data_IF_278158393765
#
_entry.id   IF_278158393765
#
_cell.length_a   1.000
_cell.length_b   1.000
_cell.length_c   1.000
_cell.angle_alpha   90.00
_cell.angle_beta   90.00
_cell.angle_gamma   90.00
#
_symmetry.space_group_name_H-M   'P 1'
#
loop_
_entity.id
_entity.type
_entity.pdbx_description
1 polymer ?
#
# COMPACT_ATOMS: atom_id res chain seq x y z
N UNK A 1 -16.11 3.08 -5.54
CA UNK A 1 -15.24 3.13 -3.95
C UNK A 1 -15.56 1.44 -4.11
N UNK A 2 -14.23 0.64 -4.53
CA UNK A 2 -14.05 -1.04 -4.42
C UNK A 2 -14.47 -1.11 -2.73
N UNK A 3 -16.22 -1.92 -2.92
CA UNK A 3 -16.17 -2.53 -1.54
C UNK A 3 -14.62 -3.39 -0.91
N UNK A 4 -14.62 -2.83 0.28
CA UNK A 4 -13.83 -3.96 1.24
C UNK A 4 -14.45 -5.26 1.75
N UNK A 5 -14.11 -6.51 1.10
CA UNK A 5 -14.74 -7.36 1.86
C UNK A 5 -14.66 -7.92 3.09
N UNK A 6 -15.14 -7.38 3.96
CA UNK A 6 -14.54 -7.45 5.42
C UNK A 6 -14.58 -8.88 5.95
N UNK A 7 -15.68 -9.80 5.64
CA UNK A 7 -15.73 -10.99 5.68
C UNK A 7 -14.89 -12.42 4.64
N UNK A 8 -14.37 -11.90 4.40
CA UNK A 8 -13.39 -12.26 3.69
C UNK A 8 -12.21 -12.31 4.10
N UNK A 9 -11.41 -11.10 4.72
CA UNK A 9 -10.74 -10.83 5.12
C UNK A 9 -10.62 -11.23 6.57
N UNK A 10 -11.56 -11.41 7.21
CA UNK A 10 -11.26 -11.98 8.80
C UNK A 10 -11.28 -13.83 8.78
N UNK A 11 -11.35 -14.60 7.30
CA UNK A 11 -10.81 -15.66 7.20
C UNK A 11 -9.52 -15.81 7.13
N UNK A 12 -8.69 -17.01 7.86
CA UNK A 12 -7.50 -17.09 8.04
C UNK A 12 -6.96 -17.32 6.82
N UNK A 13 -5.53 -17.01 6.36
CA UNK A 13 -4.66 -16.82 5.70
C UNK A 13 -4.26 -18.67 4.93
N UNK A 14 -3.98 -18.82 5.72
CA UNK A 14 -3.93 -20.50 6.55
C UNK A 14 -4.11 -20.72 7.71
N UNK A 15 -4.08 -22.38 7.22
CA UNK A 15 -4.23 -22.96 9.11
C UNK A 15 -3.20 -22.62 9.81
N UNK A 16 -1.89 -22.68 9.42
CA UNK A 16 -0.30 -22.94 10.29
C UNK A 16 -0.35 -21.31 10.55
N UNK A 17 -0.79 -20.37 9.29
CA UNK A 17 -0.22 -18.57 9.49
C UNK A 17 -1.77 -17.87 9.32
N UNK A 18 -2.47 -18.15 10.28
CA UNK A 18 -3.91 -17.94 10.32
C UNK A 18 -3.39 -15.99 9.75
N UNK A 19 -2.61 -15.09 10.43
CA UNK A 19 -2.19 -14.03 9.51
C UNK A 19 -0.99 -14.10 8.44
N UNK A 20 -1.30 -14.87 8.00
CA UNK A 20 0.17 -15.22 7.03
C UNK A 20 1.35 -14.66 7.00
N UNK A 21 2.46 -14.06 6.05
CA UNK A 21 3.52 -13.74 6.89
C UNK A 21 3.70 -12.87 6.76
N UNK A 22 5.35 -12.73 7.75
CA UNK A 22 5.46 -11.03 8.06
C UNK A 22 5.70 -10.42 6.48
N UNK A 23 5.71 -9.62 5.91
CA UNK A 23 6.22 -9.05 4.66
C UNK A 23 6.90 -7.60 4.80
N UNK A 24 7.37 -7.13 6.03
CA UNK A 24 8.18 -6.06 6.02
C UNK A 24 9.35 -5.75 5.44
N UNK A 25 9.64 -6.56 4.57
CA UNK A 25 10.91 -6.65 3.99
C UNK A 25 10.76 -7.49 2.53
N UNK A 26 9.34 -7.03 2.67
CA UNK A 26 8.66 -7.71 0.85
C UNK A 26 8.87 -6.37 -0.39
N UNK A 27 9.35 -6.36 -1.34
CA UNK A 27 9.60 -5.37 -2.59
C UNK A 27 7.83 -4.62 -2.06
N UNK A 28 7.54 -5.54 -2.61
CA UNK A 28 5.56 -4.95 -2.77
C UNK A 28 5.14 -3.90 -1.69
N UNK A 29 5.28 -4.65 0.13
CA UNK A 29 5.31 -3.66 1.29
C UNK A 29 6.28 -2.12 0.89
N UNK A 30 7.67 -2.26 0.80
CA UNK A 30 8.50 -1.05 0.81
C UNK A 30 7.86 -0.27 -0.67
N UNK A 31 7.91 -0.66 -1.82
CA UNK A 31 7.04 0.14 -2.92
C UNK A 31 5.73 0.90 -2.34
N UNK A 32 5.01 -0.18 -1.72
CA UNK A 32 3.93 0.73 -1.19
C UNK A 32 3.89 1.81 0.08
N UNK A 33 4.90 1.67 0.90
CA UNK A 33 5.60 2.61 1.84
C UNK A 33 5.96 3.90 1.17
N UNK A 34 6.65 4.00 0.07
CA UNK A 34 7.11 4.86 -0.73
C UNK A 34 6.59 5.71 -1.32
N UNK A 35 5.22 4.76 -1.99
CA UNK A 35 3.99 5.54 -2.56
C UNK A 35 3.36 6.29 -2.01
N UNK A 36 3.22 5.89 -0.51
CA UNK A 36 2.55 6.68 0.32
C UNK A 36 2.84 7.94 0.46
N UNK A 37 3.97 8.15 0.36
CA UNK A 37 4.59 9.43 1.03
C UNK A 37 4.11 10.30 -0.14
N UNK A 38 4.02 10.58 -1.34
CA UNK A 38 3.91 11.40 -2.30
C UNK A 38 5.29 11.89 -2.75
N UNK A 39 5.10 12.94 -3.98
CA UNK A 39 5.98 14.14 -3.95
C UNK A 39 5.99 14.93 -3.74
N UNK A 40 7.13 15.35 -2.67
CA UNK A 40 6.99 16.60 -1.83
C UNK A 40 7.54 17.61 -3.07
N UNK A 41 7.03 19.10 -2.22
CA UNK A 41 7.57 20.35 -3.63
C UNK A 41 9.08 20.43 -3.41
N UNK A 42 9.45 20.67 -4.76
CA UNK A 42 10.98 20.98 -4.66
C UNK A 42 11.60 22.12 -5.38
N UNK A 43 12.31 23.09 -5.54
CA UNK A 43 12.50 23.73 -5.95
C UNK A 43 13.91 23.08 -6.81
N UNK A 44 14.09 23.81 -8.52
CA UNK A 44 15.10 23.48 -9.49
C UNK A 44 15.38 24.30 -10.01
N UNK A 45 16.49 25.28 -9.70
CA UNK A 45 16.83 26.76 -9.82
C UNK A 45 15.73 27.74 -9.65
N UNK A 46 15.11 28.44 -10.76
CA UNK A 46 13.92 29.54 -10.60
C UNK A 46 12.73 28.95 -10.92
N UNK A 47 12.60 27.20 -10.78
CA UNK A 47 11.18 26.78 -10.92
C UNK A 47 10.96 26.35 -10.04
N UNK A 48 9.60 26.32 -9.26
CA UNK A 48 9.04 25.46 -8.00
C UNK A 48 8.08 24.56 -8.64
N UNK A 49 8.50 23.53 -8.55
CA UNK A 49 7.61 22.10 -9.06
C UNK A 49 6.56 21.43 -7.19
N UNK A 50 5.32 21.78 -7.80
CA UNK A 50 4.29 21.35 -6.84
C UNK A 50 4.68 20.02 -6.44
N UNK A 51 3.92 20.09 -4.41
CA UNK A 51 3.87 18.87 -4.42
C UNK A 51 2.85 17.79 -5.40
N UNK A 52 3.09 16.56 -5.23
CA UNK A 52 1.95 15.86 -5.97
C UNK A 52 1.59 14.75 -4.89
N UNK A 53 -0.09 14.82 -5.21
CA UNK A 53 -0.53 13.94 -4.24
C UNK A 53 -0.66 12.42 -4.49
N UNK A 54 -0.08 11.23 -3.79
CA UNK A 54 -0.09 10.00 -4.14
C UNK A 54 -1.54 9.64 -4.78
N UNK A 55 -0.74 8.73 -5.79
CA UNK A 55 -2.33 7.96 -6.52
C UNK A 55 -3.18 6.52 -5.51
N UNK A 56 -3.86 7.40 -5.02
CA UNK A 56 -4.97 6.56 -3.84
C UNK A 56 -5.43 5.49 -4.34
N UNK A 57 -5.72 5.51 -5.47
CA UNK A 57 -6.36 4.62 -5.86
C UNK A 57 -5.23 3.24 -6.00
N UNK A 58 -4.07 3.06 -7.23
CA UNK A 58 -3.04 2.42 -7.16
C UNK A 58 -3.14 2.05 -5.49
N UNK A 59 -2.69 3.05 -4.58
CA UNK A 59 -2.51 2.29 -3.48
C UNK A 59 -3.33 1.27 -2.76
N UNK A 60 -4.39 1.83 -2.63
CA UNK A 60 -5.53 1.15 -2.48
C UNK A 60 -5.83 -0.44 -2.98
N UNK A 61 -5.68 -0.23 -4.41
CA UNK A 61 -4.88 -1.09 -5.13
C UNK A 61 -3.85 -2.60 -4.76
N UNK A 62 -3.38 -2.27 -4.01
CA UNK A 62 -2.09 -2.18 -3.99
C UNK A 62 -1.54 -2.73 -2.30
N UNK A 63 -2.53 -2.40 -1.33
CA UNK A 63 -2.70 -2.57 0.21
C UNK A 63 -3.83 -3.86 0.12
N UNK A 64 -4.92 -4.52 -0.85
CA UNK A 64 -5.97 -5.49 -0.68
C UNK A 64 -5.03 -6.36 -1.62
N UNK A 65 -4.03 -6.36 -2.39
CA UNK A 65 -3.13 -7.45 -3.05
C UNK A 65 -2.33 -8.11 -1.57
N UNK A 66 -1.86 -7.03 -1.22
CA UNK A 66 -0.99 -7.36 0.43
C UNK A 66 -1.89 -7.92 1.69
N UNK A 67 -2.91 -7.84 1.39
CA UNK A 67 -3.56 -8.32 2.48
C UNK A 67 -4.40 -9.59 2.36
N UNK A 68 -4.03 -10.10 1.25
CA UNK A 68 -4.56 -11.48 0.69
C UNK A 68 -3.65 -12.10 1.45
N UNK A 69 -2.15 -11.73 1.30
CA UNK A 69 -0.98 -12.65 1.34
C UNK A 69 -0.29 -12.26 3.55
N UNK A 70 -1.28 -11.12 4.22
CA UNK A 70 -0.80 -10.59 5.65
C UNK A 70 -1.68 -9.64 6.01
N UNK A 71 -1.96 -9.91 7.16
CA UNK A 71 -2.84 -9.47 7.89
C UNK A 71 -2.56 -8.93 9.20
#
# INVERSE_FOLDING_TARGET
MSDLNIELMLQPISSDKPCGEDLSYDPEFMELERLIQGTPEREMGDVKIAAEEPDWRDISRRCKELLTRTR
#
